data_IF_867484724125
#
_entry.id   IF_867484724125
#
_cell.length_a   1.000
_cell.length_b   1.000
_cell.length_c   1.000
_cell.angle_alpha   90.00
_cell.angle_beta   90.00
_cell.angle_gamma   90.00
#
_symmetry.space_group_name_H-M   'P 1'
#
loop_
_entity.id
_entity.type
_entity.pdbx_description
1 polymer ?
#
# COMPACT_ATOMS: atom_id res chain seq x y z
N UNK A 1 -17.94 0.09 -6.25
CA UNK A 1 -19.34 -0.44 -5.87
C UNK A 1 -19.95 0.61 -4.30
N UNK A 2 -19.25 0.83 -3.94
CA UNK A 2 -20.06 1.71 -2.24
C UNK A 2 -20.52 3.14 -3.22
N UNK A 3 -19.68 4.10 -3.91
CA UNK A 3 -20.37 5.02 -5.14
C UNK A 3 -21.94 5.10 -5.08
N UNK A 4 -21.85 3.65 -5.76
CA UNK A 4 -23.50 3.34 -6.43
C UNK A 4 -24.06 2.93 -5.55
N UNK A 5 -24.06 2.31 -4.65
CA UNK A 5 -24.66 2.17 -3.15
C UNK A 5 -25.41 3.53 -2.92
N UNK A 6 -24.62 4.80 -2.72
CA UNK A 6 -24.80 5.59 -1.80
C UNK A 6 -25.47 6.57 -3.18
N UNK A 7 -26.06 6.27 -4.28
CA UNK A 7 -26.79 6.87 -5.51
C UNK A 7 -25.31 8.23 -6.29
N UNK A 8 -24.36 7.72 -5.61
CA UNK A 8 -23.32 8.97 -6.66
C UNK A 8 -22.88 8.02 -7.98
N UNK A 9 -22.84 8.94 -8.47
CA UNK A 9 -21.99 8.46 -10.27
C UNK A 9 -20.35 8.35 -10.28
N UNK A 10 -20.14 6.85 -10.56
CA UNK A 10 -18.34 6.93 -11.19
C UNK A 10 -17.92 7.88 -12.00
N UNK A 11 -16.69 8.14 -11.78
CA UNK A 11 -16.65 9.05 -12.84
C UNK A 11 -14.80 7.89 -12.50
N UNK A 12 -14.12 7.26 -13.96
CA UNK A 12 -13.23 6.92 -13.97
C UNK A 12 -12.12 8.06 -14.66
N UNK A 13 -10.70 8.09 -14.05
CA UNK A 13 -10.10 9.39 -13.94
C UNK A 13 -8.61 8.45 -14.96
N UNK A 14 -7.94 9.04 -16.00
CA UNK A 14 -6.65 8.86 -16.50
C UNK A 14 -5.71 8.16 -15.55
N UNK A 15 -4.72 6.65 -15.95
CA UNK A 15 -3.87 6.12 -14.85
C UNK A 15 -2.56 6.72 -15.82
N UNK A 16 -1.77 7.10 -14.79
CA UNK A 16 -0.43 7.47 -15.56
C UNK A 16 0.59 5.97 -15.89
N UNK A 17 1.11 6.43 -16.90
CA UNK A 17 2.19 5.32 -17.08
C UNK A 17 3.12 4.57 -15.92
N UNK A 18 3.32 3.26 -15.43
CA UNK A 18 4.35 2.80 -13.95
C UNK A 18 5.26 2.95 -14.69
N UNK A 19 6.23 2.73 -13.83
CA UNK A 19 7.62 2.67 -13.92
C UNK A 19 7.58 1.23 -14.13
N UNK A 20 8.53 0.65 -15.20
CA UNK A 20 8.93 -0.80 -15.58
C UNK A 20 10.35 -1.07 -15.12
N UNK A 21 11.18 -0.60 -14.75
CA UNK A 21 12.19 -0.99 -14.52
C UNK A 21 12.59 -0.19 -12.73
N UNK A 22 12.73 -1.77 -12.25
CA UNK A 22 13.55 -1.31 -10.01
C UNK A 22 14.80 -1.44 -9.92
N UNK A 23 15.75 -1.90 -10.96
CA UNK A 23 16.65 -2.20 -10.83
C UNK A 23 17.79 -1.06 -10.01
N UNK A 24 18.52 -1.83 -8.79
CA UNK A 24 18.95 -0.33 -8.24
C UNK A 24 20.18 -1.03 -7.82
N UNK A 25 21.52 -0.24 -7.95
CA UNK A 25 22.75 -0.44 -7.42
C UNK A 25 22.79 -1.18 -6.28
N UNK A 26 22.73 0.24 -5.93
CA UNK A 26 22.82 -0.12 -4.02
C UNK A 26 22.26 -0.94 -2.81
N UNK A 27 20.88 -1.06 -3.66
CA UNK A 27 19.92 -1.69 -2.53
C UNK A 27 19.70 -3.00 -3.25
N UNK A 28 19.93 -3.45 -4.72
CA UNK A 28 19.08 -4.70 -5.04
C UNK A 28 17.24 -4.12 -5.46
N UNK A 29 17.32 -4.38 -6.21
CA UNK A 29 16.22 -4.99 -7.05
C UNK A 29 14.73 -4.90 -5.93
N UNK A 30 14.44 -6.39 -4.84
CA UNK A 30 13.98 -6.80 -4.32
C UNK A 30 13.99 -5.95 -2.84
N UNK A 31 14.79 -5.53 -2.05
CA UNK A 31 14.65 -4.14 -1.05
C UNK A 31 14.31 -2.77 -2.00
N UNK A 32 15.10 -2.28 -2.88
CA UNK A 32 14.57 -1.30 -3.40
C UNK A 32 12.62 -1.48 -3.48
N UNK A 33 12.36 -2.51 -4.56
CA UNK A 33 10.78 -2.62 -4.26
C UNK A 33 9.79 -3.02 -3.45
N UNK A 34 10.08 -3.54 -2.51
CA UNK A 34 9.67 -3.51 -0.94
C UNK A 34 9.45 -2.25 -0.45
N UNK A 35 10.76 -1.11 -0.57
CA UNK A 35 10.88 0.23 -0.12
C UNK A 35 10.08 0.71 -0.69
N UNK A 36 9.91 0.73 -1.79
CA UNK A 36 9.06 1.71 -2.92
C UNK A 36 7.54 1.07 -2.54
N UNK A 37 7.23 0.18 -1.92
CA UNK A 37 5.94 -0.51 -1.85
C UNK A 37 5.08 0.15 -0.32
N UNK A 38 6.38 -0.08 0.47
CA UNK A 38 5.80 0.72 1.25
C UNK A 38 5.61 2.02 1.50
N UNK A 39 6.29 2.38 0.33
CA UNK A 39 5.85 4.06 0.67
C UNK A 39 4.79 4.10 -0.43
N UNK A 40 4.12 3.53 -0.65
CA UNK A 40 3.09 3.47 -1.77
C UNK A 40 1.71 2.74 -0.83
N UNK A 41 1.62 2.33 -0.32
CA UNK A 41 1.03 2.15 1.32
C UNK A 41 0.99 3.08 2.18
N UNK A 42 1.75 3.91 2.79
CA UNK A 42 2.11 5.33 3.00
C UNK A 42 1.04 6.04 2.73
N UNK A 43 1.25 6.55 1.28
CA UNK A 43 0.51 7.62 0.26
C UNK A 43 -0.69 7.07 0.25
N UNK A 44 -1.16 5.79 0.18
CA UNK A 44 -2.68 5.17 0.38
C UNK A 44 -3.28 5.70 1.38
N UNK A 45 -2.45 5.16 2.52
CA UNK A 45 -3.14 5.41 3.60
C UNK A 45 -3.23 7.10 4.05
N UNK A 46 -2.16 7.96 3.55
CA UNK A 46 -2.54 9.25 3.51
C UNK A 46 -3.72 9.61 2.64
N UNK A 47 -3.88 9.22 1.47
CA UNK A 47 -5.16 9.70 0.82
C UNK A 47 -6.80 8.97 1.36
N UNK A 48 -6.27 7.66 1.92
CA UNK A 48 -7.78 7.42 2.61
C UNK A 48 -7.87 8.06 3.68
N UNK A 49 -6.74 8.93 4.71
CA UNK A 49 -7.07 9.65 5.98
C UNK A 49 -7.62 10.87 5.08
N UNK A 50 -7.03 11.63 4.09
CA UNK A 50 -7.90 12.61 3.70
C UNK A 50 -9.46 12.65 3.06
N UNK A 51 -9.13 11.13 2.84
CA UNK A 51 -11.43 10.92 1.94
C UNK A 51 -11.89 10.99 3.25
N UNK A 52 -11.20 10.24 4.61
CA UNK A 52 -12.28 10.69 5.77
C UNK A 52 -12.24 11.44 6.13
N UNK A 53 -11.13 12.83 6.34
CA UNK A 53 -11.25 13.94 6.42
C UNK A 53 -12.46 14.36 6.20
N UNK A 54 -12.62 14.46 4.51
CA UNK A 54 -14.25 14.89 3.72
C UNK A 54 -15.05 14.60 4.34
N UNK A 55 -15.24 13.16 4.54
CA UNK A 55 -16.14 12.63 4.95
C UNK A 55 -16.49 13.45 6.60
N UNK A 56 -15.89 13.79 7.67
CA UNK A 56 -16.33 13.82 8.85
C UNK A 56 -16.14 15.11 8.90
N UNK A 57 -15.24 16.23 7.81
CA UNK A 57 -15.77 17.43 7.55
C UNK A 57 -17.59 17.59 6.59
N UNK A 58 -17.79 16.82 6.07
CA UNK A 58 -19.50 16.81 5.74
C UNK A 58 -20.03 16.08 6.60
N UNK A 59 -20.14 15.55 7.69
CA UNK A 59 -20.94 14.90 8.52
C UNK A 59 -21.41 13.47 8.28
N UNK A 60 -20.82 12.88 7.15
CA UNK A 60 -21.25 11.26 6.37
C UNK A 60 -20.56 10.72 7.47
N UNK A 61 -21.19 9.70 8.16
CA UNK A 61 -20.77 9.40 9.02
C UNK A 61 -20.75 7.65 8.82
N UNK A 62 -21.65 7.49 7.51
CA UNK A 62 -21.70 6.22 6.96
C UNK A 62 -20.21 6.21 6.30
N UNK A 63 -19.61 6.99 5.45
CA UNK A 63 -18.48 6.90 4.75
C UNK A 63 -17.43 7.08 5.54
N UNK A 64 -17.65 8.00 6.91
CA UNK A 64 -16.22 7.74 7.48
C UNK A 64 -16.34 6.05 8.14
N UNK A 65 -17.17 5.57 8.46
CA UNK A 65 -17.76 4.08 9.15
C UNK A 65 -16.73 3.01 8.23
N UNK A 66 -17.53 3.53 7.15
CA UNK A 66 -17.01 2.31 5.67
C UNK A 66 -15.62 2.42 5.32
N UNK A 67 -14.99 3.77 5.55
CA UNK A 67 -13.37 3.73 5.38
C UNK A 67 -12.54 3.40 6.35
N UNK A 68 -13.17 3.55 7.65
CA UNK A 68 -12.28 2.81 9.07
C UNK A 68 -12.17 1.48 8.94
N UNK A 69 -13.62 0.79 8.61
CA UNK A 69 -14.05 -0.64 8.87
C UNK A 69 -13.18 -1.83 7.38
N UNK A 70 -13.30 -0.69 6.40
CA UNK A 70 -13.02 -1.74 5.05
C UNK A 70 -11.35 -1.37 4.67
N UNK A 71 -11.33 -0.67 4.69
CA UNK A 71 -9.22 0.47 4.55
C UNK A 71 -8.70 0.51 5.49
N UNK A 72 -8.61 1.28 6.11
CA UNK A 72 -8.12 2.20 7.04
C UNK A 72 -7.24 0.99 8.25
N UNK A 73 -7.89 -0.01 8.67
CA UNK A 73 -8.01 -1.21 9.19
C UNK A 73 -6.97 -2.36 8.48
N UNK A 74 -7.16 -2.15 7.33
CA UNK A 74 -6.32 -3.47 6.75
C UNK A 74 -4.87 -2.55 6.24
N UNK A 75 -4.96 -1.23 6.05
CA UNK A 75 -3.98 -0.50 5.52
C UNK A 75 -2.69 -0.27 6.67
N UNK A 76 -3.31 0.01 7.90
CA UNK A 76 -2.42 -0.57 9.50
C UNK A 76 -1.45 -1.85 8.96
N UNK A 77 -2.41 -3.36 8.86
CA UNK A 77 -1.57 -4.23 9.08
C UNK A 77 -0.59 -4.08 7.30
N UNK A 78 -1.21 -3.79 6.56
CA UNK A 78 -0.81 -3.66 4.96
C UNK A 78 0.74 -3.05 5.37
N UNK A 79 0.80 -1.48 5.62
CA UNK A 79 1.93 -1.16 6.15
C UNK A 79 3.24 -2.00 7.39
N UNK A 80 2.73 -2.89 8.09
CA UNK A 80 3.43 -2.96 8.76
C UNK A 80 3.75 -4.54 8.42
N UNK A 81 3.25 -5.17 7.99
CA UNK A 81 3.83 -6.54 6.73
C UNK A 81 4.78 -6.35 5.64
N UNK A 82 4.87 -4.88 5.07
CA UNK A 82 6.10 -4.62 4.45
C UNK A 82 6.88 -3.97 4.79
N UNK A 83 6.66 -3.14 6.10
CA UNK A 83 7.71 -3.05 7.24
C UNK A 83 8.32 -4.04 7.37
N UNK A 84 7.88 -5.00 8.21
CA UNK A 84 8.87 -6.22 7.99
C UNK A 84 9.83 -6.97 7.28
N UNK A 85 8.87 -7.02 5.46
CA UNK A 85 9.80 -7.51 4.89
C UNK A 85 10.83 -6.65 4.71
N UNK A 86 11.29 -4.84 4.35
CA UNK A 86 11.77 -4.11 4.32
C UNK A 86 13.27 -4.41 5.68
N UNK A 87 12.78 -4.63 6.81
CA UNK A 87 13.56 -4.86 7.39
C UNK A 87 13.98 -5.84 7.60
N UNK A 88 13.51 -7.36 7.31
CA UNK A 88 14.19 -8.59 6.77
C UNK A 88 15.35 -8.84 5.49
N UNK A 89 14.97 -7.61 4.36
CA UNK A 89 15.72 -7.80 3.47
C UNK A 89 17.04 -6.72 3.92
N UNK A 90 16.67 -6.11 4.63
CA UNK A 90 18.08 -4.86 4.90
C UNK A 90 19.01 -6.55 6.10
N UNK A 91 18.24 -6.85 6.93
CA UNK A 91 18.90 -7.71 7.65
C UNK A 91 19.80 -8.78 6.75
N UNK A 92 19.10 -9.97 5.90
CA UNK A 92 19.78 -10.92 4.73
C UNK A 92 20.66 -10.32 4.06
N UNK A 93 20.45 -9.03 3.17
CA UNK A 93 21.21 -8.32 2.21
C UNK A 93 21.17 -9.17 0.81
N UNK A 94 21.93 -8.63 0.10
CA UNK A 94 21.80 -9.04 -1.46
C UNK A 94 22.25 -10.94 -1.61
N UNK A 95 21.73 -11.45 -2.64
CA UNK A 95 22.46 -12.33 -3.50
C UNK A 95 21.12 -13.54 -2.31
N UNK A 96 22.16 -14.75 -1.84
CA UNK A 96 21.46 -15.61 -1.72
C UNK A 96 20.13 -15.09 -0.66
N UNK A 97 21.03 -14.55 0.44
CA UNK A 97 19.62 -14.07 1.41
C UNK A 97 18.26 -13.51 1.12
N UNK A 98 18.50 -12.67 -0.52
CA UNK A 98 17.13 -12.12 -0.88
C UNK A 98 16.77 -13.58 -1.67
N UNK A 99 17.38 -14.27 -2.12
CA UNK A 99 16.99 -15.42 -2.62
C UNK A 99 16.14 -16.21 -1.80
N UNK A 100 16.48 -16.66 -0.49
CA UNK A 100 15.73 -17.66 0.53
C UNK A 100 14.73 -16.37 1.03
N UNK A 101 14.73 -15.52 1.18
CA UNK A 101 13.51 -14.62 1.53
C UNK A 101 12.61 -14.64 0.53
N UNK A 102 12.65 -14.84 -0.84
CA UNK A 102 11.85 -14.62 -1.89
C UNK A 102 10.99 -16.46 -2.07
N UNK A 103 11.74 -17.52 -1.49
CA UNK A 103 11.46 -18.62 -1.31
C UNK A 103 10.20 -18.42 -0.13
N UNK A 104 10.35 -17.81 1.02
CA UNK A 104 9.92 -17.68 2.02
C UNK A 104 8.43 -16.93 1.46
N UNK A 105 8.66 -15.69 0.67
CA UNK A 105 7.56 -15.20 0.20
C UNK A 105 6.19 -15.75 -0.73
N UNK A 106 7.14 -17.29 -1.18
CA UNK A 106 6.58 -17.72 -2.07
C UNK A 106 5.57 -18.64 -1.76
N UNK A 107 6.02 -18.91 -0.57
CA UNK A 107 5.53 -20.13 0.84
C UNK A 107 4.03 -19.95 1.67
N UNK A 108 4.08 -18.68 1.85
CA UNK A 108 3.27 -17.74 2.82
C UNK A 108 2.40 -16.71 1.79
#
# INVERSE_FOLDING_TARGET
>A
EYQNKRGGRVKLQSIVMPLTEFEHVDKGDALYGMELALSLEKLVNEKLLNLHSVASKNGDVHLADFLESEFLNEQVEAIKKISEYVAQLRRVGKGHGTWHFDQMLLEG
#
